data_IF_995256401616
#
_entry.id   IF_995256401616
#
_cell.length_a   1.000
_cell.length_b   1.000
_cell.length_c   1.000
_cell.angle_alpha   90.00
_cell.angle_beta   90.00
_cell.angle_gamma   90.00
#
_symmetry.space_group_name_H-M   'P 1'
#
loop_
_entity.id
_entity.type
_entity.pdbx_description
1 polymer ?
#
# COMPACT_ATOMS: atom_id res chain seq x y z
N UNK A 1 -8.87 16.24 15.58
CA UNK A 1 -7.95 16.44 14.27
C UNK A 1 -8.24 17.86 13.45
N UNK A 2 -6.81 18.10 13.23
CA UNK A 2 -6.79 19.17 12.14
C UNK A 2 -6.91 18.64 10.87
N UNK A 3 -6.69 19.57 9.83
CA UNK A 3 -6.94 19.36 8.55
C UNK A 3 -5.10 18.62 8.17
N UNK A 4 -4.42 19.68 8.76
CA UNK A 4 -2.93 19.17 8.53
C UNK A 4 -2.75 17.81 9.31
N UNK A 5 -3.23 17.23 10.74
CA UNK A 5 -3.32 15.90 11.39
C UNK A 5 -3.69 15.09 10.20
N UNK A 6 -4.53 15.33 9.55
CA UNK A 6 -5.38 14.32 9.06
C UNK A 6 -4.77 13.73 7.45
N UNK A 7 -4.55 15.07 6.94
CA UNK A 7 -3.16 15.16 5.65
C UNK A 7 -2.14 13.50 6.40
N UNK A 8 -1.75 14.06 7.32
CA UNK A 8 -0.06 13.36 7.84
C UNK A 8 -0.49 12.13 7.84
N UNK A 9 -1.69 11.94 8.69
CA UNK A 9 -2.47 10.39 8.80
C UNK A 9 -2.80 9.98 7.42
N UNK A 10 -2.99 10.37 6.92
CA UNK A 10 -3.13 10.10 5.25
C UNK A 10 -2.43 9.32 4.46
N UNK A 11 -1.09 10.39 4.35
CA UNK A 11 0.00 9.90 3.99
C UNK A 11 1.12 8.64 4.46
N UNK A 12 1.07 8.77 5.98
CA UNK A 12 1.21 7.59 6.84
C UNK A 12 0.53 6.38 6.46
N UNK A 13 -0.47 6.36 6.19
CA UNK A 13 -1.14 5.21 5.77
C UNK A 13 -0.98 4.86 4.47
N UNK A 14 -0.66 5.60 3.40
CA UNK A 14 -0.46 5.41 2.24
C UNK A 14 1.21 4.93 1.83
N UNK A 15 1.99 5.55 2.66
CA UNK A 15 3.46 4.97 2.88
C UNK A 15 3.43 3.53 3.17
N UNK A 16 2.44 3.18 4.16
CA UNK A 16 2.79 1.55 4.69
C UNK A 16 1.90 0.96 3.60
N UNK A 17 0.94 1.48 2.98
CA UNK A 17 0.20 0.51 2.54
C UNK A 17 0.99 0.22 0.52
N UNK A 18 1.89 0.89 0.36
CA UNK A 18 3.34 0.68 -0.12
C UNK A 18 3.75 -0.21 0.14
N UNK A 19 4.38 -0.21 0.92
CA UNK A 19 5.71 -0.78 1.94
C UNK A 19 5.41 -2.37 1.84
N UNK A 20 4.33 -2.38 2.81
CA UNK A 20 3.41 -3.65 2.45
C UNK A 20 3.14 -4.33 1.30
N UNK A 21 2.57 -3.70 0.44
CA UNK A 21 2.40 -4.37 -1.12
C UNK A 21 4.02 -4.86 -1.80
N UNK A 22 4.71 -3.71 -2.04
CA UNK A 22 5.74 -3.91 -2.23
C UNK A 22 6.50 -5.77 -1.34
N UNK A 23 6.13 -5.89 -0.20
CA UNK A 23 6.75 -6.75 0.51
C UNK A 23 5.83 -7.97 0.22
N UNK A 24 4.80 -7.72 0.23
CA UNK A 24 3.93 -8.99 -0.22
C UNK A 24 4.03 -9.49 -1.84
N UNK A 25 5.12 -8.99 -2.92
CA UNK A 25 5.23 -9.29 -3.55
C UNK A 25 6.76 -9.54 -4.20
N UNK A 26 7.73 -9.46 -3.00
CA UNK A 26 8.54 -9.83 -2.31
C UNK A 26 8.79 -11.63 -1.73
N UNK A 27 7.68 -11.38 -1.04
CA UNK A 27 7.42 -12.70 -0.03
C UNK A 27 6.86 -13.71 -0.67
N UNK A 28 5.81 -13.76 -2.06
CA UNK A 28 5.66 -14.12 -3.03
C UNK A 28 6.74 -14.56 -4.19
N UNK A 29 7.58 -14.25 -3.78
CA UNK A 29 8.95 -14.19 -4.96
C UNK A 29 8.72 -13.69 -6.67
N UNK A 30 8.18 -12.68 -6.76
CA UNK A 30 7.33 -12.52 -7.82
C UNK A 30 8.49 -11.10 -8.06
N UNK A 31 8.98 -11.09 -9.77
CA UNK A 31 9.62 -9.38 -10.06
C UNK A 31 8.55 -8.57 -10.21
N UNK A 32 8.91 -7.36 -10.49
CA UNK A 32 8.14 -6.37 -10.97
C UNK A 32 7.47 -6.69 -12.75
N UNK A 33 8.15 -7.66 -12.90
CA UNK A 33 8.24 -7.54 -14.48
C UNK A 33 6.88 -8.93 -14.49
N UNK A 34 6.70 -9.81 -13.54
CA UNK A 34 5.75 -11.10 -13.11
C UNK A 34 4.14 -10.29 -13.16
N UNK A 35 4.38 -9.28 -12.04
CA UNK A 35 3.13 -8.42 -11.39
C UNK A 35 3.00 -8.10 -12.36
N UNK A 36 3.41 -6.72 -13.16
CA UNK A 36 2.98 -6.01 -14.39
C UNK A 36 2.44 -6.75 -15.18
N UNK A 37 2.74 -7.80 -15.64
CA UNK A 37 2.40 -8.91 -17.18
C UNK A 37 1.28 -9.32 -16.58
N UNK A 38 1.13 -10.07 -15.03
CA UNK A 38 -0.34 -10.59 -14.95
C UNK A 38 -1.21 -9.61 -14.16
N UNK A 39 -1.07 -8.19 -13.90
CA UNK A 39 -2.03 -7.18 -13.45
C UNK A 39 -2.81 -6.60 -14.74
N UNK A 40 -2.11 -6.84 -15.82
CA UNK A 40 -2.45 -5.91 -17.32
C UNK A 40 -1.83 -4.54 -17.13
N UNK A 41 -0.89 -4.49 -16.61
CA UNK A 41 -0.10 -3.35 -16.32
C UNK A 41 1.46 -3.06 -17.46
N UNK A 42 1.72 -1.99 -17.37
CA UNK A 42 3.15 -1.37 -17.69
C UNK A 42 4.18 -1.71 -16.23
N UNK A 43 5.31 -2.53 -16.52
CA UNK A 43 6.44 -2.36 -15.44
C UNK A 43 6.68 -0.79 -15.06
N UNK A 44 7.46 0.02 -15.73
CA UNK A 44 6.95 1.47 -15.26
C UNK A 44 6.10 2.03 -13.72
N UNK A 45 4.75 1.35 -14.26
CA UNK A 45 3.50 1.50 -13.04
C UNK A 45 3.73 1.37 -12.05
N UNK A 46 4.23 -0.05 -12.03
CA UNK A 46 4.09 -0.81 -10.71
C UNK A 46 5.55 -0.67 -10.32
N UNK A 47 6.75 -0.18 -11.10
CA UNK A 47 7.83 0.26 -10.17
C UNK A 47 7.64 1.56 -9.43
N UNK A 48 6.64 2.52 -10.54
CA UNK A 48 6.74 3.75 -9.72
C UNK A 48 5.31 3.93 -8.60
N UNK A 49 4.48 2.78 -8.63
CA UNK A 49 3.50 2.49 -7.42
C UNK A 49 4.54 2.06 -6.08
N UNK A 50 5.65 0.93 -6.54
CA UNK A 50 6.38 0.58 -5.22
C UNK A 50 7.45 1.41 -5.01
N UNK A 51 7.83 2.50 -5.32
CA UNK A 51 8.76 3.71 -5.06
C UNK A 51 7.67 4.56 -4.51
N UNK A 52 6.15 4.87 -3.94
CA UNK A 52 5.57 5.87 -4.14
C UNK A 52 5.79 7.13 -4.84
N UNK A 53 6.07 7.23 -6.10
CA UNK A 53 6.07 8.13 -7.08
C UNK A 53 4.99 8.36 -7.83
N UNK A 54 3.95 7.90 -7.51
CA UNK A 54 2.73 8.25 -8.31
C UNK A 54 2.22 7.71 -7.24
N UNK A 55 0.38 8.50 -6.57
CA UNK A 55 -0.44 7.76 -6.49
C UNK A 55 -1.26 7.13 -7.36
N UNK A 56 -1.57 5.65 -6.85
CA UNK A 56 -1.92 4.96 -7.85
C UNK A 56 -3.68 4.69 -7.55
N UNK A 57 -4.36 4.37 -8.76
CA UNK A 57 -6.26 4.45 -8.38
C UNK A 57 -6.58 3.12 -7.71
N UNK A 58 -7.30 3.16 -7.66
CA UNK A 58 -8.01 1.92 -6.50
C UNK A 58 -8.00 0.91 -7.63
N UNK A 59 -8.10 1.14 -8.73
CA UNK A 59 -8.06 -0.15 -9.99
C UNK A 59 -6.57 -0.90 -10.29
N UNK A 60 -5.99 0.19 -10.11
CA UNK A 60 -4.07 -0.23 -10.10
C UNK A 60 -4.21 -0.77 -9.34
N UNK A 61 -4.39 -0.72 -7.83
CA UNK A 61 -4.45 -1.24 -6.28
C UNK A 61 -4.84 -2.58 -6.39
N UNK A 62 -5.76 -2.55 -6.57
CA UNK A 62 -6.92 -4.26 -6.66
C UNK A 62 -6.11 -4.79 -7.84
N UNK A 63 -5.59 -4.39 -9.16
CA UNK A 63 -5.17 -5.19 -9.85
C UNK A 63 -3.84 -5.75 -9.59
N UNK A 64 -2.70 -4.94 -8.82
CA UNK A 64 -1.04 -5.28 -8.07
C UNK A 64 -1.93 -6.52 -7.18
N UNK A 65 -2.98 -6.38 -6.32
CA UNK A 65 -3.73 -7.12 -5.36
C UNK A 65 -3.45 -8.78 -5.67
N UNK A 66 -4.43 -8.58 -6.96
CA UNK A 66 -4.98 -9.66 -7.54
C UNK A 66 -3.91 -10.56 -8.46
N UNK A 67 -2.72 -9.58 -9.24
CA UNK A 67 -1.53 -10.21 -9.08
C UNK A 67 -0.77 -11.46 -8.17
N UNK A 68 -0.60 -10.81 -7.32
CA UNK A 68 0.26 -11.20 -5.97
C UNK A 68 -0.70 -12.42 -5.27
N UNK A 69 -1.85 -12.08 -5.13
CA UNK A 69 -2.72 -12.48 -4.38
C UNK A 69 -2.99 -12.59 -3.51
N UNK A 70 -3.33 -11.42 -3.04
CA UNK A 70 -2.98 -10.70 -1.68
C UNK A 70 -4.54 -10.10 -1.37
N UNK A 71 -5.05 -9.82 -0.26
CA UNK A 71 -6.43 -9.10 -0.07
C UNK A 71 -5.99 -7.71 0.58
N UNK A 72 -6.57 -6.45 -0.65
CA UNK A 72 -6.28 -5.45 -0.68
C UNK A 72 -7.16 -4.56 0.66
N UNK A 73 -8.34 -5.17 0.97
CA UNK A 73 -8.52 -4.68 2.14
C UNK A 73 -8.21 -4.73 3.50
N UNK A 74 -7.69 -6.13 3.69
CA UNK A 74 -6.80 -6.23 4.55
C UNK A 74 -5.27 -5.78 4.47
N UNK A 75 -4.65 -5.54 3.41
CA UNK A 75 -3.40 -4.60 3.26
C UNK A 75 -3.37 -3.76 4.41
N UNK A 76 -4.42 -2.87 3.37
CA UNK A 76 -4.89 -1.31 4.22
C UNK A 76 -5.31 -1.13 5.44
N UNK A 77 -6.29 -2.34 6.10
CA UNK A 77 -6.11 -2.19 7.68
C UNK A 77 -4.99 -2.45 7.79
N UNK A 78 -3.85 -3.50 7.91
CA UNK A 78 -2.44 -3.42 8.27
C UNK A 78 -2.02 -2.29 8.19
N UNK A 79 -1.52 -1.52 6.96
CA UNK A 79 -1.14 -0.16 6.79
C UNK A 79 -1.53 0.83 7.47
N UNK A 80 -3.06 0.90 7.92
CA UNK A 80 -3.57 1.76 9.10
C UNK A 80 -3.40 1.50 10.47
N UNK A 81 -3.02 0.05 10.99
CA UNK A 81 -2.58 -0.33 12.08
C UNK A 81 -1.09 0.41 12.23
N UNK A 82 -0.28 -0.02 11.38
CA UNK A 82 1.40 0.51 11.24
C UNK A 82 1.31 2.10 11.10
N UNK A 83 0.65 3.24 10.61
CA UNK A 83 0.64 4.05 10.38
C UNK A 83 -0.28 5.04 11.72
N UNK A 84 -0.43 4.25 12.83
CA UNK A 84 -0.67 4.61 14.18
C UNK A 84 0.28 5.17 15.35
N UNK A 85 0.55 6.34 15.63
CA UNK A 85 0.84 7.11 17.17
C UNK A 85 0.84 6.49 17.81
N UNK A 86 1.41 6.28 18.87
CA UNK A 86 1.07 6.23 20.34
C UNK A 86 0.15 7.30 21.06
N UNK A 87 0.10 8.19 20.50
CA UNK A 87 -0.63 9.25 20.68
C UNK A 87 -2.21 9.23 20.00
N UNK A 88 -2.30 8.22 19.03
CA UNK A 88 -3.84 8.02 18.19
C UNK A 88 -4.38 7.51 19.47
N UNK A 89 -3.46 6.69 19.87
CA UNK A 89 -4.11 5.41 21.32
C UNK A 89 -4.61 6.77 22.10
N UNK A 90 -6.10 6.96 22.58
CA UNK A 90 -6.29 7.16 24.07
C UNK A 90 -5.65 6.52 24.90
N UNK A 91 -6.15 7.05 26.44
CA UNK A 91 -5.42 6.64 27.50
C UNK A 91 -6.21 5.44 27.62
N UNK A 92 -5.60 4.26 27.26
CA UNK A 92 -5.78 2.60 27.96
C UNK A 92 -5.88 3.14 29.19
N UNK A 93 -7.57 2.71 29.84
CA UNK A 93 -8.20 2.73 31.28
C UNK A 93 -7.76 1.23 32.09
#
# INVERSE_FOLDING_TARGET
MNAKEANLRRERIYQEAIRLLREAREEAGMSIYEVAWRAGLSQPMVSYVERSKRMPTLDTLLRITDAIGVNLPRLLRKAEMAARQPKDEGPKG
#
